data_IF_381542571950
#
_entry.id   IF_381542571950
#
_cell.length_a   1.000
_cell.length_b   1.000
_cell.length_c   1.000
_cell.angle_alpha   90.00
_cell.angle_beta   90.00
_cell.angle_gamma   90.00
#
_symmetry.space_group_name_H-M   'P 1'
#
loop_
_entity.id
_entity.type
_entity.pdbx_description
1 polymer ?
#
# COMPACT_ATOMS: atom_id res chain seq x y z
N UNK A 1 -21.66 -18.91 -18.43
CA UNK A 1 -20.49 -19.53 -17.80
C UNK A 1 -20.91 -19.75 -16.54
N UNK A 2 -20.53 -20.51 -15.83
CA UNK A 2 -21.22 -20.68 -14.13
C UNK A 2 -20.41 -19.79 -13.57
N UNK A 3 -20.42 -19.43 -11.83
CA UNK A 3 -20.17 -18.58 -11.04
C UNK A 3 -18.31 -19.59 -10.85
N UNK A 4 -18.63 -20.74 -10.44
CA UNK A 4 -17.43 -21.67 -10.68
C UNK A 4 -16.83 -22.01 -11.35
N UNK A 5 -16.72 -22.27 -12.88
CA UNK A 5 -15.73 -21.80 -14.21
C UNK A 5 -15.25 -20.20 -14.00
N UNK A 6 -16.18 -19.37 -13.61
CA UNK A 6 -15.29 -17.90 -13.84
C UNK A 6 -14.40 -17.81 -12.65
N UNK A 7 -14.77 -18.07 -11.59
CA UNK A 7 -13.93 -17.86 -10.70
C UNK A 7 -12.84 -18.83 -10.57
N UNK A 8 -12.40 -20.15 -11.36
CA UNK A 8 -11.44 -20.83 -11.45
C UNK A 8 -10.75 -20.03 -12.78
N UNK A 9 -10.94 -19.62 -13.65
CA UNK A 9 -10.49 -19.42 -15.15
C UNK A 9 -9.71 -18.23 -14.16
N UNK A 10 -10.21 -16.83 -13.42
CA UNK A 10 -9.78 -15.57 -12.96
C UNK A 10 -8.62 -15.85 -12.08
N UNK A 11 -8.70 -17.20 -10.66
CA UNK A 11 -7.87 -17.23 -10.16
C UNK A 11 -6.55 -18.15 -10.69
N UNK A 12 -6.60 -18.61 -11.80
CA UNK A 12 -5.58 -19.12 -13.09
C UNK A 12 -5.00 -18.66 -13.49
N UNK A 13 -5.47 -17.31 -14.58
CA UNK A 13 -5.27 -16.45 -14.88
C UNK A 13 -4.45 -15.12 -14.18
N UNK A 14 -4.61 -15.22 -12.83
CA UNK A 14 -3.72 -14.17 -11.63
C UNK A 14 -2.75 -14.62 -10.77
N UNK A 15 -2.87 -16.12 -11.02
CA UNK A 15 -1.82 -17.08 -10.50
C UNK A 15 -2.36 -16.45 -9.12
N UNK A 16 -3.37 -16.70 -8.07
CA UNK A 16 -3.92 -16.29 -7.05
C UNK A 16 -3.11 -16.96 -6.23
N UNK A 17 -3.27 -18.80 -6.31
CA UNK A 17 -2.70 -19.83 -5.54
C UNK A 17 -1.70 -20.79 -6.16
N UNK A 18 -0.79 -21.39 -5.79
CA UNK A 18 -0.57 -22.06 -5.93
C UNK A 18 -0.81 -23.58 -5.67
N UNK A 19 -0.44 -25.11 -6.32
CA UNK A 19 -0.91 -26.48 -5.63
C UNK A 19 -0.10 -26.17 -4.62
N UNK A 20 -0.74 -27.00 -3.38
CA UNK A 20 -0.35 -27.29 -2.08
C UNK A 20 -0.56 -26.20 -1.01
N UNK A 21 -1.12 -24.76 -1.38
CA UNK A 21 -1.28 -23.94 -0.93
C UNK A 21 -2.34 -23.84 -0.02
N UNK A 22 -2.06 -23.57 1.21
CA UNK A 22 -3.50 -23.04 2.08
C UNK A 22 -4.18 -21.87 2.05
N UNK A 23 -5.47 -21.70 2.04
CA UNK A 23 -6.03 -20.31 1.93
C UNK A 23 -6.86 -20.45 3.28
N UNK A 24 -6.63 -19.12 3.91
CA UNK A 24 -7.57 -19.02 4.81
C UNK A 24 -9.11 -17.90 4.16
N UNK A 25 -10.29 -18.26 4.49
CA UNK A 25 -11.20 -17.73 3.50
C UNK A 25 -11.55 -16.54 4.92
N UNK A 26 -12.12 -15.17 4.67
CA UNK A 26 -12.23 -14.43 5.94
C UNK A 26 -13.96 -14.72 5.28
N UNK A 27 -14.66 -15.34 6.50
CA UNK A 27 -15.89 -15.92 6.99
C UNK A 27 -16.58 -14.36 7.79
N UNK A 28 -17.47 -13.36 6.97
CA UNK A 28 -18.43 -12.77 7.77
C UNK A 28 -19.98 -13.21 8.41
N UNK A 29 -20.16 -14.53 7.46
CA UNK A 29 -21.44 -14.86 7.59
C UNK A 29 -22.57 -14.15 6.70
N UNK A 30 -22.08 -12.80 5.83
CA UNK A 30 -22.73 -12.16 4.69
C UNK A 30 -22.96 -12.96 3.32
N UNK A 31 -23.69 -12.70 2.56
CA UNK A 31 -23.50 -13.59 1.36
C UNK A 31 -22.14 -13.74 0.61
N UNK A 32 -21.63 -12.91 0.33
CA UNK A 32 -20.49 -12.99 -0.51
C UNK A 32 -18.94 -14.00 0.22
N UNK A 33 -19.08 -13.41 1.39
CA UNK A 33 -18.42 -14.42 2.22
C UNK A 33 -18.64 -15.80 2.20
N UNK A 34 -19.70 -16.45 2.70
CA UNK A 34 -20.07 -17.76 2.56
C UNK A 34 -20.26 -18.04 1.16
N UNK A 35 -20.21 -17.44 -0.42
CA UNK A 35 -20.30 -17.75 -1.45
C UNK A 35 -18.63 -18.36 -1.49
N UNK A 36 -17.86 -17.46 -1.52
CA UNK A 36 -16.58 -17.32 -1.42
C UNK A 36 -16.00 -18.41 -1.07
N UNK A 37 -16.39 -18.71 0.79
CA UNK A 37 -15.91 -20.47 1.31
C UNK A 37 -16.29 -21.25 0.58
N UNK A 38 -17.82 -21.40 -0.08
CA UNK A 38 -18.44 -22.40 -0.57
C UNK A 38 -17.70 -23.00 -1.91
N UNK A 39 -17.65 -21.90 -2.78
CA UNK A 39 -16.54 -21.89 -3.98
C UNK A 39 -15.14 -22.29 -4.08
N UNK A 40 -14.13 -21.49 -2.97
CA UNK A 40 -12.85 -22.38 -2.81
C UNK A 40 -12.77 -23.68 -2.14
N UNK A 41 -13.38 -23.90 -1.59
CA UNK A 41 -13.81 -25.07 -1.04
C UNK A 41 -14.30 -26.29 -1.97
N UNK A 42 -15.01 -25.80 -2.60
CA UNK A 42 -15.67 -26.72 -4.04
C UNK A 42 -14.71 -27.20 -5.33
N UNK A 43 -13.38 -25.80 -5.30
CA UNK A 43 -12.68 -25.89 -6.37
C UNK A 43 -11.40 -26.20 -5.89
N UNK A 44 -11.40 -26.50 -4.44
CA UNK A 44 -10.13 -27.05 -3.86
C UNK A 44 -9.50 -28.23 -4.68
N UNK A 45 -10.05 -29.34 -4.79
CA UNK A 45 -9.63 -30.49 -5.39
C UNK A 45 -8.83 -30.07 -6.75
N UNK A 46 -9.83 -28.88 -7.77
CA UNK A 46 -9.33 -28.32 -9.39
C UNK A 46 -7.83 -27.62 -8.90
N UNK A 47 -7.84 -26.83 -7.79
CA UNK A 47 -7.00 -25.64 -7.64
C UNK A 47 -5.17 -26.49 -6.85
N UNK A 48 -5.72 -27.54 -6.40
CA UNK A 48 -4.93 -28.21 -5.70
C UNK A 48 -4.70 -27.55 -4.24
N UNK A 49 -5.35 -26.92 -3.75
CA UNK A 49 -4.95 -26.37 -2.27
C UNK A 49 -6.13 -26.87 -1.25
N UNK A 50 -5.99 -26.07 -0.41
CA UNK A 50 -6.46 -26.67 1.27
C UNK A 50 -7.27 -25.54 1.85
N UNK A 51 -8.53 -25.71 2.11
CA UNK A 51 -9.42 -24.39 2.41
C UNK A 51 -9.44 -24.24 3.74
N UNK A 52 -9.63 -23.28 4.72
CA UNK A 52 -9.69 -22.94 6.45
C UNK A 52 -10.51 -21.79 6.10
N UNK A 53 -11.08 -21.58 7.19
CA UNK A 53 -12.14 -20.49 7.53
C UNK A 53 -11.90 -19.75 8.87
N UNK A 54 -11.83 -18.88 8.79
CA UNK A 54 -11.93 -17.54 10.10
C UNK A 54 -12.86 -16.39 10.22
N UNK A 55 -13.80 -16.58 10.96
CA UNK A 55 -14.84 -15.95 11.21
C UNK A 55 -14.25 -14.42 12.75
N UNK A 56 -14.75 -13.35 12.39
CA UNK A 56 -13.89 -12.22 13.50
C UNK A 56 -15.52 -11.62 14.29
N UNK A 57 -15.96 -11.58 14.88
CA UNK A 57 -17.35 -10.99 15.81
C UNK A 57 -16.54 -9.81 16.56
N UNK A 58 -17.01 -8.62 15.54
CA UNK A 58 -17.11 -7.33 15.93
C UNK A 58 -17.50 -7.02 17.45
N UNK A 59 -18.10 -7.44 18.00
CA UNK A 59 -19.08 -6.62 19.12
C UNK A 59 -19.23 -5.68 19.17
N UNK A 60 -19.67 -4.91 17.75
CA UNK A 60 -20.58 -3.82 17.90
C UNK A 60 -21.79 -3.93 17.81
N UNK A 61 -22.51 -5.19 17.48
CA UNK A 61 -24.79 -5.95 17.75
C UNK A 61 -24.18 -6.99 18.46
N UNK A 62 -24.12 -6.99 19.56
CA UNK A 62 -24.22 -8.14 20.54
C UNK A 62 -25.38 -9.44 19.96
N UNK A 63 -25.91 -8.56 20.15
CA UNK A 63 -28.05 -9.37 19.52
C UNK A 63 -27.72 -10.00 18.55
N UNK A 64 -26.68 -9.85 17.96
CA UNK A 64 -26.74 -10.51 16.39
C UNK A 64 -25.12 -11.55 16.33
N UNK A 65 -24.67 -11.50 17.11
CA UNK A 65 -23.13 -12.20 17.34
C UNK A 65 -23.61 -13.79 17.63
N UNK A 66 -24.41 -13.85 18.60
CA UNK A 66 -24.34 -15.81 18.49
C UNK A 66 -25.30 -16.27 17.15
N UNK A 67 -26.04 -15.91 16.33
CA UNK A 67 -26.42 -16.20 15.16
C UNK A 67 -25.78 -16.27 13.88
N UNK A 68 -24.45 -15.56 13.74
CA UNK A 68 -23.27 -15.30 13.26
C UNK A 68 -22.69 -15.96 13.27
N UNK A 69 -21.94 -16.71 14.68
CA UNK A 69 -21.70 -17.22 14.94
C UNK A 69 -21.88 -18.92 15.03
N UNK A 70 -23.24 -18.99 14.92
CA UNK A 70 -23.55 -20.60 14.88
C UNK A 70 -23.77 -20.83 13.29
N UNK A 71 -24.17 -19.85 12.20
CA UNK A 71 -24.01 -19.83 11.23
C UNK A 71 -23.18 -20.50 10.48
N UNK A 72 -21.61 -19.34 10.91
CA UNK A 72 -20.61 -19.84 10.51
C UNK A 72 -19.82 -21.39 10.89
N UNK A 73 -20.14 -21.48 12.25
CA UNK A 73 -19.51 -22.82 12.63
C UNK A 73 -20.64 -23.91 12.07
N UNK A 74 -21.90 -23.58 11.85
CA UNK A 74 -22.73 -24.95 11.24
C UNK A 74 -22.18 -24.72 9.54
N UNK A 75 -22.35 -24.09 9.03
CA UNK A 75 -21.98 -23.87 7.63
C UNK A 75 -20.10 -24.94 7.50
N UNK A 76 -19.48 -24.49 8.23
CA UNK A 76 -18.09 -25.09 8.22
C UNK A 76 -17.93 -26.55 8.73
N UNK A 77 -18.87 -26.68 9.63
CA UNK A 77 -18.92 -28.14 10.27
C UNK A 77 -19.27 -29.06 9.11
N UNK A 78 -20.67 -28.63 8.54
CA UNK A 78 -20.92 -29.57 7.48
C UNK A 78 -20.56 -29.86 6.30
N UNK A 79 -19.57 -28.92 5.85
CA UNK A 79 -18.83 -29.28 4.92
C UNK A 79 -17.05 -29.50 5.38
N UNK A 80 -16.72 -29.60 6.21
CA UNK A 80 -15.88 -30.47 7.21
C UNK A 80 -14.71 -29.21 7.03
N UNK A 81 -15.07 -27.97 7.05
CA UNK A 81 -13.60 -27.16 6.62
C UNK A 81 -13.67 -26.31 8.54
N UNK A 82 -11.92 -26.25 8.47
CA UNK A 82 -11.71 -26.24 9.44
C UNK A 82 -11.70 -24.98 9.87
N UNK A 83 -12.60 -24.13 11.07
CA UNK A 83 -13.03 -22.86 11.36
C UNK A 83 -12.10 -22.29 12.76
N UNK A 84 -11.75 -21.22 12.62
CA UNK A 84 -11.52 -20.21 13.70
C UNK A 84 -12.11 -19.01 14.12
N UNK A 85 -12.80 -19.14 15.29
CA UNK A 85 -13.67 -17.87 15.60
C UNK A 85 -12.74 -17.00 16.61
N UNK A 86 -13.04 -15.88 17.13
CA UNK A 86 -12.49 -15.23 17.70
C UNK A 86 -13.45 -13.70 17.68
N UNK A 87 -13.64 -12.98 18.91
CA UNK A 87 -14.21 -12.05 19.30
C UNK A 87 -13.94 -10.86 19.61
N UNK A 88 -13.66 -9.75 18.95
CA UNK A 88 -13.13 -8.09 19.58
C UNK A 88 -13.77 -7.47 19.75
N UNK A 89 -13.50 -5.94 21.25
CA UNK A 89 -13.71 -5.16 21.34
C UNK A 89 -13.55 -3.87 20.40
N UNK A 90 -14.79 -3.55 19.11
CA UNK A 90 -14.55 -2.50 18.57
C UNK A 90 -14.08 -1.43 19.12
N UNK A 91 -15.12 -0.89 19.69
CA UNK A 91 -15.11 0.41 20.29
C UNK A 91 -13.81 0.74 21.32
N UNK A 92 -13.79 -0.59 22.11
CA UNK A 92 -12.24 -0.13 22.56
C UNK A 92 -11.00 -0.41 22.04
N UNK A 93 -11.45 -0.77 21.11
CA UNK A 93 -10.03 -0.68 20.42
C UNK A 93 -9.85 1.03 19.58
N UNK A 94 -10.88 1.21 18.89
CA UNK A 94 -11.30 2.76 18.05
C UNK A 94 -10.82 4.24 19.63
N UNK A 95 -10.73 3.61 21.11
CA UNK A 95 -10.95 4.63 21.76
C UNK A 95 -9.39 4.62 22.68
N UNK A 96 -8.72 3.69 22.15
CA UNK A 96 -7.68 3.52 22.52
C UNK A 96 -6.64 4.07 21.36
N UNK A 97 -6.73 3.59 20.06
CA UNK A 97 -6.18 4.26 19.03
C UNK A 97 -6.29 5.73 18.06
N UNK A 98 -7.77 6.09 18.42
CA UNK A 98 -8.28 7.68 17.82
C UNK A 98 -8.71 7.66 16.96
N UNK A 99 -9.10 6.17 16.12
CA UNK A 99 -9.43 5.82 14.59
C UNK A 99 -10.95 5.90 14.74
N UNK A 100 -12.00 5.90 13.50
CA UNK A 100 -13.14 5.82 13.30
C UNK A 100 -13.52 4.61 13.40
N UNK A 101 -15.08 3.63 13.72
CA UNK A 101 -15.78 2.47 14.03
C UNK A 101 -15.15 1.72 12.77
N UNK A 102 -15.04 1.95 11.72
CA UNK A 102 -14.61 1.43 10.48
C UNK A 102 -13.56 0.75 10.04
N UNK A 103 -12.69 1.55 10.29
CA UNK A 103 -11.23 1.84 10.39
C UNK A 103 -10.67 0.84 11.70
N UNK A 104 -11.06 0.86 12.66
CA UNK A 104 -10.70 0.05 13.80
C UNK A 104 -11.67 -1.45 13.55
N UNK A 105 -12.70 -1.46 12.92
CA UNK A 105 -12.80 -3.12 13.07
C UNK A 105 -12.36 -3.70 11.62
N UNK A 106 -12.04 -3.22 10.52
CA UNK A 106 -11.12 -3.44 9.73
C UNK A 106 -9.51 -3.49 9.96
N UNK A 107 -9.07 -3.04 10.81
CA UNK A 107 -7.57 -3.19 11.73
C UNK A 107 -7.72 -4.42 12.58
N UNK A 108 -8.65 -4.90 13.52
CA UNK A 108 -8.82 -5.94 14.33
C UNK A 108 -8.95 -7.08 13.55
N UNK A 109 -9.91 -7.27 12.51
CA UNK A 109 -10.20 -7.56 11.64
C UNK A 109 -8.95 -8.61 10.81
N UNK A 110 -8.49 -7.50 10.10
CA UNK A 110 -6.90 -8.23 9.55
C UNK A 110 -5.44 -8.66 10.53
N UNK A 111 -6.03 -8.19 11.60
CA UNK A 111 -4.63 -8.27 12.39
C UNK A 111 -5.32 -9.60 12.70
N UNK A 112 -6.43 -10.29 13.51
CA UNK A 112 -6.88 -11.91 13.47
C UNK A 112 -6.51 -12.50 12.47
N UNK A 113 -6.97 -12.39 10.86
CA UNK A 113 -7.08 -13.37 9.92
C UNK A 113 -5.35 -13.38 9.41
N UNK A 114 -4.51 -12.54 9.86
CA UNK A 114 -3.24 -12.61 9.82
C UNK A 114 -2.52 -13.31 10.53
N UNK A 115 -3.05 -12.88 11.64
CA UNK A 115 -2.46 -14.41 13.41
C UNK A 115 -2.99 -15.69 12.58
N UNK A 116 -4.05 -15.79 12.64
CA UNK A 116 -4.79 -16.74 12.20
C UNK A 116 -3.88 -17.53 11.13
N UNK A 117 -3.66 -16.82 10.46
CA UNK A 117 -2.84 -17.73 8.63
C UNK A 117 -1.85 -18.26 9.05
N UNK A 118 -1.04 -16.64 9.88
CA UNK A 118 0.00 -17.59 10.31
C UNK A 118 1.10 -18.71 11.42
N UNK A 119 -1.01 -19.10 12.15
CA UNK A 119 -0.77 -20.24 13.13
C UNK A 119 -1.64 -21.40 12.13
N UNK A 120 -2.03 -21.27 11.26
CA UNK A 120 -2.60 -22.75 10.57
C UNK A 120 -1.56 -22.69 9.08
N UNK A 121 -0.30 -22.18 9.22
CA UNK A 121 0.19 -22.16 8.03
C UNK A 121 -0.23 -21.68 6.51
N UNK A 122 -1.60 -21.10 6.49
CA UNK A 122 -2.36 -20.47 5.60
C UNK A 122 -1.38 -19.26 4.97
N UNK A 123 -1.29 -19.22 3.14
CA UNK A 123 0.31 -18.34 2.92
C UNK A 123 -0.75 -17.07 2.03
N UNK A 124 -2.21 -17.55 1.76
CA UNK A 124 -3.29 -16.78 1.46
C UNK A 124 -4.47 -16.52 2.36
N UNK A 125 -5.22 -15.42 2.30
CA UNK A 125 -6.39 -14.71 2.75
C UNK A 125 -7.08 -14.40 1.93
N UNK A 126 -8.61 -14.53 1.72
CA UNK A 126 -9.41 -14.92 0.61
C UNK A 126 -10.53 -13.82 0.96
N UNK A 127 -10.62 -12.80 0.60
CA UNK A 127 -11.37 -11.78 0.83
C UNK A 127 -12.94 -11.78 -0.09
N UNK A 128 -14.19 -11.69 0.76
CA UNK A 128 -15.24 -11.28 -0.49
C UNK A 128 -15.52 -10.72 -1.17
N UNK A 129 -14.76 -9.93 -1.30
CA UNK A 129 -14.95 -8.29 -2.76
C UNK A 129 -15.29 -8.97 -3.67
N UNK A 130 -16.34 -8.35 -4.24
CA UNK A 130 -16.62 -8.44 -5.67
C UNK A 130 -17.17 -7.51 -6.73
N UNK A 131 -17.41 -7.58 -7.85
CA UNK A 131 -17.36 -6.48 -8.78
C UNK A 131 -18.00 -5.21 -8.21
N UNK A 132 -18.95 -4.63 -7.66
CA UNK A 132 -20.01 -4.04 -7.06
C UNK A 132 -19.11 -3.19 -6.24
N UNK A 133 -18.24 -3.51 -5.42
CA UNK A 133 -17.03 -3.28 -4.30
C UNK A 133 -16.21 -2.20 -4.99
N UNK A 134 -15.60 -3.22 -6.34
CA UNK A 134 -15.14 -2.39 -6.89
C UNK A 134 -15.52 -1.10 -7.49
N UNK A 135 -15.99 -1.32 -8.43
CA UNK A 135 -16.75 0.44 -8.83
C UNK A 135 -17.09 0.96 -7.88
N UNK A 136 -18.16 1.29 -6.27
CA UNK A 136 -17.80 1.80 -5.66
C UNK A 136 -16.40 2.35 -5.15
N UNK A 137 -15.37 1.87 -4.85
CA UNK A 137 -13.98 1.98 -4.66
C UNK A 137 -13.44 3.06 -6.14
N UNK A 138 -13.59 2.77 -7.05
CA UNK A 138 -13.04 3.20 -8.13
C UNK A 138 -14.08 4.82 -8.11
N UNK A 139 -15.29 4.63 -8.14
CA UNK A 139 -16.43 6.01 -8.08
C UNK A 139 -16.03 6.67 -6.32
N UNK A 140 -15.44 6.10 -5.60
CA UNK A 140 -14.94 7.00 -4.36
C UNK A 140 -13.32 7.22 -4.01
N UNK A 141 -12.16 7.15 -5.38
CA UNK A 141 -11.31 7.53 -5.49
C UNK A 141 -11.28 8.61 -6.49
N UNK A 142 -12.15 8.15 -7.40
CA UNK A 142 -12.38 9.35 -8.42
C UNK A 142 -13.37 10.68 -7.74
N UNK A 143 -13.89 10.35 -6.89
CA UNK A 143 -14.59 12.17 -6.36
C UNK A 143 -13.15 12.72 -5.04
N UNK A 144 -12.67 11.64 -4.78
CA UNK A 144 -11.23 12.22 -3.89
C UNK A 144 -10.36 13.08 -4.70
N UNK A 145 -10.14 12.78 -5.77
CA UNK A 145 -8.62 12.66 -6.87
C UNK A 145 -7.46 11.45 -6.89
N UNK A 146 -7.48 10.85 -8.13
CA UNK A 146 -6.87 9.97 -7.94
C UNK A 146 -6.00 9.57 -9.41
N UNK A 147 -4.66 9.40 -9.41
CA UNK A 147 -4.18 8.65 -10.59
C UNK A 147 -4.39 7.31 -10.97
N UNK A 148 -3.70 6.60 -12.09
CA UNK A 148 -4.03 5.39 -12.47
C UNK A 148 -4.42 4.12 -11.37
N UNK A 149 -3.70 4.60 -10.90
CA UNK A 149 -3.21 3.50 -9.62
C UNK A 149 -4.61 3.08 -8.95
N UNK A 150 -5.51 4.00 -8.59
CA UNK A 150 -6.62 4.54 -7.73
C UNK A 150 -7.91 4.47 -8.83
N UNK A 151 -7.60 4.56 -10.17
CA UNK A 151 -8.43 4.18 -10.97
C UNK A 151 -8.80 2.32 -11.11
N UNK A 152 -7.79 1.66 -11.08
CA UNK A 152 -7.38 0.15 -11.07
C UNK A 152 -8.61 -0.43 -9.81
N UNK A 153 -8.97 0.67 -9.06
CA UNK A 153 -10.07 0.04 -7.84
C UNK A 153 -9.59 -0.95 -6.84
N UNK A 154 -10.01 -2.01 -6.63
CA UNK A 154 -9.34 -2.91 -5.59
C UNK A 154 -8.47 -3.47 -6.10
N UNK A 155 -6.94 -4.17 -5.73
CA UNK A 155 -5.98 -5.14 -6.40
C UNK A 155 -6.88 -6.76 -6.29
N UNK A 156 -6.48 -7.46 -7.07
CA UNK A 156 -6.75 -8.61 -7.09
C UNK A 156 -6.12 -9.59 -6.12
N UNK A 157 -4.64 -9.20 -6.04
CA UNK A 157 -4.06 -9.63 -4.95
C UNK A 157 -3.07 -8.87 -4.61
N UNK A 158 -3.00 -8.10 -3.02
CA UNK A 158 -1.73 -7.53 -2.22
C UNK A 158 -1.21 -8.09 -1.15
N UNK A 159 -0.11 -8.54 -1.09
CA UNK A 159 0.63 -9.68 -0.46
C UNK A 159 -0.02 -10.90 -0.19
N UNK A 160 -0.45 -11.27 0.99
CA UNK A 160 -1.30 -12.46 1.46
C UNK A 160 -2.52 -12.46 0.99
N UNK A 161 -3.33 -11.07 0.74
CA UNK A 161 -5.11 -11.11 0.27
C UNK A 161 -5.07 -11.52 -1.28
N UNK A 162 -6.62 -11.91 -1.12
CA UNK A 162 -6.73 -12.71 -2.41
C UNK A 162 -8.24 -12.00 -2.59
N UNK A 163 -8.93 -11.83 -3.87
CA UNK A 163 -10.29 -11.82 -4.15
C UNK A 163 -10.91 -11.98 -5.05
N UNK A 164 -10.63 -13.61 -5.13
CA UNK A 164 -11.33 -14.45 -6.11
C UNK A 164 -12.78 -13.46 -6.74
N UNK A 165 -13.63 -12.84 -5.85
CA UNK A 165 -14.88 -12.74 -6.51
C UNK A 165 -14.86 -11.24 -6.98
N UNK A 166 -13.70 -10.65 -7.14
CA UNK A 166 -13.75 -9.37 -7.96
C UNK A 166 -14.28 -9.14 -9.35
N UNK A 167 -14.13 -10.01 -10.08
CA UNK A 167 -15.43 -10.17 -11.64
C UNK A 167 -16.76 -10.44 -11.21
N UNK A 168 -16.79 -11.30 -10.12
CA UNK A 168 -18.32 -11.52 -10.18
C UNK A 168 -19.23 -10.54 -9.97
N UNK A 169 -20.21 -10.36 -10.65
CA UNK A 169 -21.54 -9.74 -10.58
C UNK A 169 -22.39 -10.25 -8.97
N UNK A 170 -22.45 -9.13 -8.47
CA UNK A 170 -23.86 -9.50 -7.20
C UNK A 170 -25.35 -10.63 -7.79
N UNK A 171 -25.43 -10.80 -8.72
CA UNK A 171 -26.55 -11.40 -9.16
C UNK A 171 -25.86 -12.80 -9.46
N UNK A 172 -24.87 -12.85 -10.05
CA UNK A 172 -24.13 -14.56 -9.94
C UNK A 172 -23.50 -14.50 -8.85
N UNK A 173 -23.68 -14.31 -8.11
CA UNK A 173 -23.60 -14.53 -5.91
C UNK A 173 -24.75 -14.66 -5.53
N UNK A 174 -26.04 -13.89 -5.98
CA UNK A 174 -27.15 -14.46 -5.12
C UNK A 174 -27.32 -15.65 -5.72
N UNK A 175 -27.85 -15.86 -6.99
CA UNK A 175 -28.14 -16.83 -8.08
C UNK A 175 -27.24 -18.27 -7.31
N UNK A 176 -25.98 -18.45 -7.19
CA UNK A 176 -25.18 -19.27 -6.80
C UNK A 176 -25.32 -19.54 -5.24
N UNK A 177 -25.94 -18.46 -4.77
CA UNK A 177 -26.30 -19.09 -2.92
C UNK A 177 -27.49 -19.63 -3.12
N UNK A 178 -28.10 -19.24 -3.57
CA UNK A 178 -29.77 -19.72 -3.99
C UNK A 178 -29.57 -21.25 -4.54
N UNK A 179 -29.09 -21.68 -5.82
CA UNK A 179 -28.67 -23.00 -6.22
C UNK A 179 -27.69 -23.66 -5.32
N UNK A 180 -27.46 -23.36 -4.40
CA UNK A 180 -26.56 -24.43 -3.48
C UNK A 180 -27.30 -24.49 -2.23
N UNK A 181 -28.59 -23.77 -1.90
CA UNK A 181 -28.93 -23.10 -0.92
C UNK A 181 -27.73 -23.19 0.23
N UNK A 182 -27.14 -22.33 0.41
CA UNK A 182 -26.79 -21.72 1.13
C UNK A 182 -26.98 -20.33 1.95
N UNK A 183 -27.23 -20.82 3.35
CA UNK A 183 -27.86 -20.07 4.01
C UNK A 183 -26.83 -18.48 4.51
N UNK A 184 -27.12 -17.31 4.52
CA UNK A 184 -26.19 -16.33 5.20
C UNK A 184 -27.29 -14.98 5.76
N UNK A 185 -26.62 -14.00 6.85
CA UNK A 185 -26.97 -13.19 7.86
C UNK A 185 -26.91 -11.90 6.60
N UNK A 186 -28.49 -11.30 6.47
CA UNK A 186 -27.99 -10.33 5.80
C UNK A 186 -27.79 -8.68 6.88
N UNK A 187 -26.86 -7.86 6.78
CA UNK A 187 -26.17 -6.42 7.61
C UNK A 187 -27.19 -5.69 7.48
N UNK A 188 -27.72 -5.08 8.54
CA UNK A 188 -28.54 -3.84 8.31
C UNK A 188 -27.80 -2.72 7.89
N UNK A 189 -26.54 -2.39 8.13
CA UNK A 189 -25.41 -1.50 8.01
C UNK A 189 -25.43 -1.09 6.51
N UNK A 190 -25.76 -2.14 6.05
CA UNK A 190 -25.26 -1.54 4.29
C UNK A 190 -26.61 -0.93 4.34
N UNK A 191 -27.69 -0.39 4.77
CA UNK A 191 -28.70 0.06 4.33
C UNK A 191 -28.37 1.84 5.30
N UNK A 192 -27.43 1.92 5.87
CA UNK A 192 -26.86 3.05 6.40
C UNK A 192 -26.40 4.16 5.47
N UNK A 193 -27.10 5.23 5.03
CA UNK A 193 -26.43 6.47 4.59
C UNK A 193 -25.39 7.07 4.80
N UNK A 194 -25.12 7.05 6.21
CA UNK A 194 -24.02 7.98 7.21
C UNK A 194 -22.26 7.12 6.49
N UNK A 195 -22.50 6.29 5.58
CA UNK A 195 -21.15 5.66 4.81
C UNK A 195 -20.73 6.31 3.57
N UNK A 196 -19.60 6.96 2.86
CA UNK A 196 -19.67 7.54 1.48
C UNK A 196 -20.09 6.52 0.61
N UNK A 197 -19.58 5.15 1.01
CA UNK A 197 -19.74 4.06 -0.18
C UNK A 197 -21.29 3.71 0.12
N UNK A 198 -21.80 3.69 0.98
CA UNK A 198 -23.27 3.47 0.54
C UNK A 198 -23.97 4.64 0.34
N UNK A 199 -23.82 5.54 -0.02
CA UNK A 199 -24.43 7.31 -0.99
C UNK A 199 -24.22 6.17 -2.17
N UNK A 200 -22.98 6.01 -2.20
CA UNK A 200 -22.70 6.05 -3.81
C UNK A 200 -23.03 4.95 -3.99
N UNK A 201 -23.34 3.94 -3.47
CA UNK A 201 -24.49 2.26 -3.60
C UNK A 201 -25.91 2.86 -4.05
N UNK A 202 -26.10 3.92 -3.28
CA UNK A 202 -28.28 4.37 -3.00
C UNK A 202 -28.67 5.22 -4.02
N UNK A 203 -27.58 6.13 -4.14
CA UNK A 203 -27.91 7.28 -5.02
C UNK A 203 -27.24 7.58 -6.14
N UNK A 204 -25.96 6.84 -6.20
CA UNK A 204 -25.13 7.39 -7.43
C UNK A 204 -25.27 6.33 -8.60
N UNK A 205 -25.06 5.40 -7.95
CA UNK A 205 -25.46 4.20 -8.87
C UNK A 205 -26.59 3.72 -9.54
N UNK A 206 -27.70 4.04 -9.30
CA UNK A 206 -29.00 4.06 -9.57
C UNK A 206 -28.89 5.00 -11.03
N UNK A 207 -28.27 6.59 -10.95
CA UNK A 207 -28.42 7.14 -12.07
C UNK A 207 -27.58 7.09 -12.58
N UNK A 208 -26.08 6.36 -12.65
CA UNK A 208 -25.46 5.74 -13.74
C UNK A 208 -26.07 4.99 -14.57
N UNK A 209 -27.20 3.94 -13.80
CA UNK A 209 -27.70 2.94 -14.47
C UNK A 209 -28.85 3.30 -15.41
N UNK A 210 -29.27 4.76 -14.94
CA UNK A 210 -30.37 5.12 -15.50
C UNK A 210 -29.89 6.07 -17.34
N UNK A 211 -28.51 6.08 -17.53
CA UNK A 211 -27.78 6.95 -18.15
C UNK A 211 -27.48 5.71 -18.88
N UNK A 212 -26.72 4.71 -18.40
CA UNK A 212 -26.60 3.21 -19.45
C UNK A 212 -26.92 1.93 -17.63
N UNK A 213 -27.46 0.86 -19.08
CA UNK A 213 -27.92 0.01 -17.99
C UNK A 213 -26.20 -1.02 -17.48
N UNK A 214 -25.25 -1.12 -18.23
CA UNK A 214 -24.24 -1.58 -18.10
C UNK A 214 -23.14 -0.31 -17.46
N UNK A 215 -23.48 0.37 -16.93
CA UNK A 215 -22.71 1.97 -16.63
C UNK A 215 -21.82 0.96 -15.29
N UNK A 216 -22.14 0.15 -14.55
CA UNK A 216 -20.92 -0.91 -13.58
C UNK A 216 -19.92 -1.71 -14.29
N UNK A 217 -20.68 -2.42 -15.06
CA UNK A 217 -19.41 -3.32 -15.98
C UNK A 217 -18.25 -2.44 -16.74
N UNK A 218 -18.62 -1.12 -17.70
CA UNK A 218 -17.93 -0.51 -18.02
C UNK A 218 -17.21 0.55 -16.79
N UNK A 219 -17.64 0.92 -15.97
CA UNK A 219 -15.98 1.29 -14.62
C UNK A 219 -15.69 -0.04 -14.13
N UNK A 220 -15.88 -0.90 -14.00
CA UNK A 220 -15.24 -1.85 -13.68
C UNK A 220 -14.01 -2.28 -14.86
N UNK A 221 -14.53 -2.34 -16.52
CA UNK A 221 -13.77 -2.58 -17.20
C UNK A 221 -12.77 -1.68 -17.93
N UNK A 222 -12.96 -0.39 -17.53
CA UNK A 222 -12.28 0.91 -17.22
C UNK A 222 -10.84 0.63 -16.40
N UNK A 223 -11.37 0.72 -15.00
CA UNK A 223 -10.47 0.39 -13.63
C UNK A 223 -9.46 -0.60 -14.38
N UNK A 224 -10.22 -2.17 -14.58
CA UNK A 224 -8.96 -2.88 -15.06
C UNK A 224 -8.08 -2.64 -16.30
N UNK A 225 -8.51 -1.65 -17.17
CA UNK A 225 -7.50 -1.39 -18.44
C UNK A 225 -6.67 -0.67 -17.33
N UNK A 226 -6.89 0.42 -16.30
CA UNK A 226 -6.08 1.52 -15.72
C UNK A 226 -5.45 1.20 -15.14
N UNK A 227 -5.72 -0.26 -14.46
CA UNK A 227 -4.64 -1.46 -13.74
C UNK A 227 -3.46 -1.70 -14.58
N UNK A 228 -4.06 -2.26 -15.86
CA UNK A 228 -2.84 -2.81 -16.70
C UNK A 228 -2.15 -1.58 -16.90
N UNK A 229 -2.62 -0.70 -17.71
CA UNK A 229 -1.09 0.58 -17.79
C UNK A 229 -0.58 0.77 -16.80
N UNK A 230 -1.15 0.64 -15.74
CA UNK A 230 -0.47 1.15 -14.46
C UNK A 230 0.70 0.09 -13.99
N UNK A 231 0.13 -1.00 -14.18
CA UNK A 231 1.67 -2.31 -13.93
C UNK A 231 2.49 -1.79 -15.07
N UNK A 232 2.22 -1.64 -16.85
CA UNK A 232 3.17 -1.57 -17.28
C UNK A 232 4.14 -0.36 -16.92
N UNK A 233 3.48 0.58 -16.82
CA UNK A 233 4.06 1.75 -16.37
C UNK A 233 4.99 1.75 -14.90
N UNK A 234 4.48 0.90 -13.97
CA UNK A 234 5.23 0.37 -12.95
C UNK A 234 6.64 -0.41 -13.39
N UNK A 235 6.79 -1.39 -13.86
CA UNK A 235 7.16 -1.86 -14.58
C UNK A 235 8.31 -1.18 -15.62
N UNK A 236 8.18 -0.01 -16.65
CA UNK A 236 8.86 0.51 -16.69
C UNK A 236 10.08 1.46 -15.72
N UNK A 237 9.21 1.94 -14.90
CA UNK A 237 10.06 2.83 -13.75
C UNK A 237 11.08 1.73 -12.57
N UNK A 238 9.98 0.29 -12.56
CA UNK A 238 11.83 -0.17 -11.46
C UNK A 238 12.75 -0.48 -12.77
N UNK A 239 12.32 -0.87 -14.03
CA UNK A 239 14.00 -1.13 -14.95
C UNK A 239 14.12 0.02 -15.14
N UNK A 240 13.65 1.51 -15.04
CA UNK A 240 14.50 2.57 -15.56
C UNK A 240 15.08 3.10 -13.61
N UNK A 241 14.59 2.63 -12.67
CA UNK A 241 15.05 2.86 -11.26
C UNK A 241 16.39 1.83 -11.28
N UNK A 242 16.52 0.29 -11.83
CA UNK A 242 17.64 -0.23 -11.79
C UNK A 242 18.65 0.17 -12.42
N UNK A 243 18.68 0.60 -13.96
CA UNK A 243 19.74 0.91 -14.97
C UNK A 243 20.45 2.36 -14.28
N UNK A 244 19.21 2.82 -13.50
CA UNK A 244 20.05 4.48 -13.40
C UNK A 244 19.98 4.61 -11.69
N UNK A 245 20.18 3.27 -10.74
CA UNK A 245 20.17 3.26 -9.33
C UNK A 245 21.70 3.63 -9.35
N UNK A 246 22.25 4.40 -8.27
CA UNK A 246 23.69 4.35 -8.02
C UNK A 246 24.11 3.51 -6.87
N UNK A 247 22.91 4.00 -6.08
CA UNK A 247 23.15 3.36 -4.30
C UNK A 247 21.27 2.49 -4.12
N UNK A 248 20.75 1.71 -3.15
CA UNK A 248 19.71 2.25 -2.82
C UNK A 248 19.32 3.57 -1.93
N UNK A 249 18.24 4.14 -2.22
CA UNK A 249 17.45 5.49 -2.04
C UNK A 249 18.37 6.35 -2.99
N UNK A 250 19.36 5.92 -3.74
CA UNK A 250 20.12 7.03 -4.99
C UNK A 250 19.81 6.80 -6.10
N UNK A 251 19.63 7.50 -7.19
CA UNK A 251 19.54 7.21 -8.93
C UNK A 251 20.21 9.03 -9.01
N UNK A 252 20.37 8.53 -10.45
CA UNK A 252 21.03 9.63 -11.35
C UNK A 252 19.85 11.05 -11.81
N UNK A 253 20.07 11.73 -10.79
CA UNK A 253 19.17 13.55 -11.16
C UNK A 253 19.07 13.94 -12.31
N UNK A 254 20.01 13.51 -13.01
CA UNK A 254 20.23 13.85 -14.39
C UNK A 254 19.24 13.20 -15.52
N UNK A 255 19.17 11.87 -15.53
CA UNK A 255 18.67 10.73 -15.77
C UNK A 255 17.08 10.77 -15.71
N UNK A 256 16.81 10.82 -14.55
CA UNK A 256 15.73 11.05 -13.79
C UNK A 256 14.97 12.21 -14.19
N UNK A 257 15.37 13.05 -14.57
CA UNK A 257 15.23 14.63 -14.61
C UNK A 257 14.58 14.75 -16.40
N UNK A 258 15.32 13.94 -16.96
CA UNK A 258 15.21 13.30 -18.46
C UNK A 258 13.58 12.20 -19.06
N UNK A 259 13.95 11.65 -17.74
CA UNK A 259 12.93 10.64 -17.94
C UNK A 259 10.94 10.87 -18.71
N UNK A 260 10.31 10.39 -19.32
CA UNK A 260 8.87 10.91 -18.85
C UNK A 260 8.35 10.91 -17.81
N UNK A 261 7.28 11.95 -17.42
CA UNK A 261 7.11 11.93 -16.31
C UNK A 261 6.11 10.86 -15.85
N UNK A 262 5.40 10.47 -16.71
CA UNK A 262 4.72 9.17 -16.17
C UNK A 262 5.81 7.82 -15.67
N UNK A 263 6.90 7.58 -15.76
CA UNK A 263 8.12 6.81 -15.53
C UNK A 263 8.67 7.92 -14.06
N UNK A 264 9.05 8.94 -14.66
CA UNK A 264 9.53 9.36 -13.21
C UNK A 264 8.80 9.56 -11.63
N UNK A 265 7.79 9.99 -11.91
CA UNK A 265 6.90 9.92 -10.70
C UNK A 265 6.51 8.82 -10.06
N UNK A 266 6.24 7.25 -10.83
CA UNK A 266 6.40 5.89 -10.04
C UNK A 266 8.14 5.91 -9.52
N UNK A 267 9.22 6.21 -10.06
CA UNK A 267 10.34 5.93 -9.77
C UNK A 267 10.15 6.69 -8.04
N UNK A 268 9.95 7.88 -7.73
CA UNK A 268 9.73 8.64 -7.20
C UNK A 268 9.53 7.69 -5.66
N UNK A 269 8.51 7.04 -5.33
CA UNK A 269 7.83 6.44 -4.49
C UNK A 269 8.55 4.99 -4.08
N UNK A 270 8.99 4.70 -5.21
CA UNK A 270 10.45 3.23 -5.14
C UNK A 270 11.60 3.79 -4.27
N UNK A 271 11.86 4.87 -4.42
CA UNK A 271 13.51 6.07 -3.85
C UNK A 271 13.02 5.98 -2.28
N UNK A 272 11.74 6.43 -2.34
CA UNK A 272 11.14 6.69 -1.30
C UNK A 272 11.65 5.00 0.01
N UNK A 273 10.60 4.06 -0.75
CA UNK A 273 10.77 3.14 0.42
C UNK A 273 11.75 2.41 0.16
N UNK A 274 12.79 2.47 -1.06
CA UNK A 274 13.97 1.66 -0.40
C UNK A 274 15.12 2.90 0.56
N UNK A 275 14.74 3.79 0.89
CA UNK A 275 14.91 4.42 2.25
C UNK A 275 14.53 4.01 3.59
N UNK A 276 13.53 2.91 3.76
CA UNK A 276 12.85 2.70 4.32
C UNK A 276 11.24 3.15 4.85
N UNK A 277 10.79 4.27 4.08
CA UNK A 277 9.76 5.13 3.67
C UNK A 277 8.61 3.78 3.66
N UNK A 278 7.81 4.22 4.63
CA UNK A 278 6.59 3.61 4.65
C UNK A 278 5.27 4.51 4.36
N UNK A 279 4.08 3.68 3.94
CA UNK A 279 2.82 4.00 3.33
C UNK A 279 3.15 5.06 2.12
N UNK A 280 2.10 5.78 1.70
CA UNK A 280 2.24 6.44 0.36
C UNK A 280 3.00 7.62 -0.04
N UNK A 281 3.65 8.50 -0.87
CA UNK A 281 3.60 9.71 -0.76
C UNK A 281 2.63 10.83 -1.14
N UNK A 282 2.16 11.81 -0.77
CA UNK A 282 0.86 12.60 -1.24
C UNK A 282 2.16 13.62 -2.54
N UNK A 283 0.87 14.11 -3.15
CA UNK A 283 1.47 14.69 -4.92
C UNK A 283 2.13 15.73 -4.31
N UNK A 284 2.32 16.66 -3.21
CA UNK A 284 2.92 17.28 -2.92
C UNK A 284 4.82 16.94 -2.19
N UNK A 285 3.97 15.72 -2.52
CA UNK A 285 5.48 15.47 -1.75
C UNK A 285 6.41 14.62 -2.79
N UNK A 286 6.16 14.08 -4.09
CA UNK A 286 6.41 14.27 -5.57
C UNK A 286 6.95 14.83 -6.06
N UNK A 287 5.54 15.75 -6.13
CA UNK A 287 6.42 17.38 -6.69
C UNK A 287 7.73 18.06 -6.00
N UNK A 288 7.51 17.50 -4.88
CA UNK A 288 8.77 18.25 -4.06
C UNK A 288 10.48 17.81 -4.65
N UNK A 289 10.15 16.22 -4.81
CA UNK A 289 11.21 15.47 -5.20
C UNK A 289 11.99 15.51 -6.71
N UNK A 290 10.79 15.76 -7.10
CA UNK A 290 10.73 16.29 -8.61
C UNK A 290 11.70 17.36 -8.68
N UNK A 291 10.77 18.62 -7.88
CA UNK A 291 11.97 20.25 -7.96
C UNK A 291 13.25 19.82 -8.22
N UNK A 292 13.95 18.48 -7.13
CA UNK A 292 14.58 18.38 -6.92
C UNK A 292 15.69 18.42 -7.98
N UNK A 293 15.28 17.47 -8.95
CA UNK A 293 16.14 16.82 -9.70
C UNK A 293 16.36 18.22 -10.79
N UNK A 294 15.72 19.27 -10.95
CA UNK A 294 15.64 20.62 -11.88
C UNK A 294 16.29 22.06 -10.83
N UNK A 295 16.56 21.78 -9.35
CA UNK A 295 17.36 22.40 -8.96
C UNK A 295 18.88 22.61 -8.62
N UNK A 296 19.86 23.31 -8.34
CA UNK A 296 20.86 23.55 -7.85
C UNK A 296 21.56 22.38 -6.66
N UNK A 297 22.46 21.92 -6.64
CA UNK A 297 22.61 21.24 -5.50
C UNK A 297 22.81 21.61 -3.82
N UNK A 298 22.21 20.83 -2.98
CA UNK A 298 22.05 21.27 -1.56
C UNK A 298 20.64 21.91 -1.56
N UNK A 299 19.69 21.72 -2.64
CA UNK A 299 17.99 20.87 -2.13
C UNK A 299 17.81 20.11 -1.33
N UNK A 300 16.64 20.14 -0.35
CA UNK A 300 16.42 19.22 0.21
C UNK A 300 15.01 19.31 0.26
N UNK A 301 13.73 18.35 0.50
CA UNK A 301 12.73 18.05 0.67
C UNK A 301 12.68 17.04 1.58
N UNK A 302 11.92 17.34 3.04
CA UNK A 302 11.01 16.44 3.91
C UNK A 302 10.13 15.99 3.77
N UNK A 303 10.33 14.45 3.77
CA UNK A 303 9.35 13.08 3.43
C UNK A 303 8.32 12.64 4.80
N UNK A 304 7.83 11.97 4.75
CA UNK A 304 7.22 11.02 6.24
C UNK A 304 7.64 10.49 6.68
N UNK A 305 7.78 9.85 7.84
CA UNK A 305 8.54 8.89 8.47
C UNK A 305 10.45 9.15 8.85
N UNK A 306 10.38 10.72 8.70
CA UNK A 306 11.45 11.39 8.99
C UNK A 306 12.72 10.99 8.32
N UNK A 307 12.65 10.74 6.70
CA UNK A 307 12.90 10.66 5.30
C UNK A 307 13.72 11.71 4.59
N UNK A 308 14.23 12.02 4.17
CA UNK A 308 14.54 12.97 3.42
C UNK A 308 14.93 13.13 2.23
N UNK A 309 14.78 13.56 1.13
CA UNK A 309 15.08 13.59 -0.04
C UNK A 309 15.88 15.00 -0.29
N UNK A 310 17.20 14.51 -0.84
CA UNK A 310 18.30 15.78 -0.88
C UNK A 310 18.71 15.31 -2.05
N UNK A 311 18.72 16.40 -3.42
CA UNK A 311 19.91 16.71 -4.15
C UNK A 311 21.86 17.20 -3.94
N UNK A 312 22.50 15.68 -4.30
CA UNK A 312 24.09 15.80 -3.83
C UNK A 312 24.92 15.63 -4.93
N UNK A 313 25.24 16.79 -5.39
CA UNK A 313 26.00 17.18 -6.87
C UNK A 313 24.82 16.09 -7.98
N UNK A 314 24.90 15.50 -8.86
CA UNK A 314 24.36 14.77 -9.68
C UNK A 314 23.43 14.10 -9.16
N UNK A 315 23.00 13.39 -8.12
CA UNK A 315 22.17 12.49 -7.79
C UNK A 315 21.24 13.05 -6.65
N UNK A 316 19.61 12.12 -7.25
CA UNK A 316 18.69 12.53 -6.24
C UNK A 316 18.69 11.29 -5.20
N UNK A 317 18.97 11.99 -3.76
CA UNK A 317 19.15 10.73 -2.58
C UNK A 317 18.00 10.81 -1.30
N UNK A 318 17.56 10.21 -1.37
CA UNK A 318 16.54 9.61 -0.03
C UNK A 318 16.96 8.84 0.62
N UNK A 319 17.32 9.18 2.23
CA UNK A 319 18.12 8.70 3.54
C UNK A 319 16.99 9.40 4.55
N UNK A 320 16.89 8.23 5.87
CA UNK A 320 16.75 8.42 6.51
C UNK A 320 16.87 9.89 7.20
N UNK A 321 16.69 10.91 7.71
CA UNK A 321 17.52 12.23 8.12
C UNK A 321 17.64 11.18 9.61
N UNK A 322 19.04 11.78 9.50
CA UNK A 322 20.25 11.70 10.92
C UNK A 322 19.64 12.55 11.45
N UNK A 323 19.45 12.49 12.82
CA UNK A 323 19.30 13.45 13.85
C UNK A 323 20.91 13.86 13.90
N UNK A 324 21.37 14.92 12.74
CA UNK A 324 22.50 15.67 12.71
C UNK A 324 23.08 16.10 13.87
N UNK A 325 24.25 15.53 14.49
CA UNK A 325 24.73 15.53 15.48
C UNK A 325 26.01 17.00 15.22
N UNK A 326 25.72 17.44 14.23
CA UNK A 326 26.48 18.29 13.80
C UNK A 326 25.68 19.87 13.62
N UNK A 327 24.24 20.15 13.73
CA UNK A 327 24.47 21.00 14.89
C UNK A 327 24.88 21.51 16.24
N UNK A 328 26.05 21.38 16.17
CA UNK A 328 27.15 21.62 17.01
C UNK A 328 27.43 23.14 16.93
N UNK A 329 26.62 24.00 16.77
CA UNK A 329 26.71 25.58 17.06
C UNK A 329 28.06 25.61 17.20
N UNK A 330 28.99 26.01 15.95
CA UNK A 330 30.10 26.65 16.71
C UNK A 330 30.77 27.83 16.38
N UNK A 331 31.25 28.58 17.28
CA UNK A 331 31.69 30.01 17.12
C UNK A 331 32.77 30.08 16.05
N UNK A 332 32.22 30.92 15.19
CA UNK A 332 33.16 31.83 13.94
C UNK A 332 35.29 31.61 14.50
N UNK A 333 35.61 31.16 13.87
CA UNK A 333 37.15 31.23 14.32
C UNK A 333 38.29 31.30 13.13
N UNK A 334 39.49 31.90 13.08
CA UNK A 334 40.28 32.02 12.42
C UNK A 334 41.45 30.93 12.06
N UNK A 335 41.14 30.52 11.00
CA UNK A 335 42.31 29.52 10.45
C UNK A 335 43.43 30.28 10.10
N UNK A 336 44.34 29.63 10.82
CA UNK A 336 46.07 29.36 10.53
C UNK A 336 46.63 29.01 10.19
N UNK A 337 47.44 29.16 8.65
CA UNK A 337 48.42 28.37 8.02
C UNK A 337 48.98 27.13 9.09
N UNK A 338 48.89 26.45 9.26
CA UNK A 338 49.88 24.83 9.70
C UNK A 338 48.96 24.81 11.36
N UNK A 339 48.13 25.62 11.48
CA UNK A 339 47.54 25.54 13.08
C UNK A 339 46.37 24.76 13.27
N UNK A 340 46.33 23.53 13.66
CA UNK A 340 44.85 23.10 14.03
C UNK A 340 43.98 23.18 14.84
N UNK A 341 42.36 23.66 14.30
CA UNK A 341 41.30 24.73 15.08
C UNK A 341 40.77 23.20 15.45
N UNK A 342 40.43 22.70 16.75
CA UNK A 342 39.38 21.67 17.33
C UNK A 342 37.95 22.37 17.25
N UNK A 343 37.14 21.86 16.74
CA UNK A 343 35.31 22.80 16.82
C UNK A 343 34.95 21.88 16.08
N UNK A 344 33.50 21.57 17.01
CA UNK A 344 32.77 20.48 16.48
C UNK A 344 32.81 19.34 16.75
N UNK A 345 33.75 18.52 16.96
CA UNK A 345 34.44 17.35 16.67
C UNK A 345 35.10 17.25 15.36
N UNK A 346 35.34 18.05 14.79
CA UNK A 346 36.43 17.85 13.74
C UNK A 346 37.99 18.77 14.11
N UNK A 347 38.64 18.35 13.47
CA UNK A 347 39.99 19.18 13.22
C UNK A 347 40.01 19.55 11.83
N UNK A 348 40.35 20.86 12.24
CA UNK A 348 40.53 21.54 10.82
C UNK A 348 42.12 22.29 10.82
N UNK A 349 42.94 21.97 9.59
CA UNK A 349 43.97 22.92 9.33
C UNK A 349 43.99 23.25 8.03
N UNK A 350 44.81 24.35 7.90
CA UNK A 350 44.64 25.29 6.56
C UNK A 350 46.22 24.83 6.20
N UNK A 351 46.77 24.51 4.60
CA UNK A 351 47.23 24.57 4.12
C UNK A 351 47.37 25.35 2.75
N UNK A 352 48.81 26.19 2.63
CA UNK A 352 48.87 26.13 1.20
C UNK A 352 49.65 24.96 0.40
N UNK A 353 49.17 24.94 -0.95
CA UNK A 353 49.41 23.80 -1.85
C UNK A 353 48.82 22.85 -1.71
N UNK A 354 49.27 21.85 -2.62
CA UNK A 354 48.58 20.54 -2.44
C UNK A 354 49.11 19.68 -1.60
N UNK A 355 48.16 19.16 -0.61
CA UNK A 355 48.53 17.95 0.17
C UNK A 355 47.43 16.91 -0.33
N UNK A 356 47.87 15.66 -0.08
CA UNK A 356 47.55 14.18 -0.48
C UNK A 356 46.54 14.53 1.53
N UNK A 357 45.49 13.92 1.15
CA UNK A 357 44.64 13.40 2.61
C UNK A 357 44.80 12.37 2.54
N UNK A 358 45.07 11.46 3.25
CA UNK A 358 44.92 10.92 4.60
C UNK A 358 43.74 9.59 4.54
N UNK A 359 43.49 8.54 4.85
CA UNK A 359 42.27 7.65 4.34
C UNK A 359 40.57 8.02 5.30
N UNK A 360 41.46 9.14 6.41
CA UNK A 360 40.57 9.40 7.39
C UNK A 360 40.20 11.39 7.13
N UNK A 361 41.24 11.77 6.49
CA UNK A 361 40.87 13.51 6.28
C UNK A 361 40.54 13.37 4.82
N UNK A 362 39.40 14.52 4.99
CA UNK A 362 38.86 15.46 3.79
C UNK A 362 39.78 16.22 3.68
N UNK A 363 40.18 16.43 2.12
CA UNK A 363 40.71 17.71 1.73
C UNK A 363 39.80 18.65 0.58
N UNK A 364 39.96 20.03 1.00
CA UNK A 364 38.72 20.58 0.36
C UNK A 364 39.99 21.95 -0.35
N UNK A 365 40.05 21.98 -1.88
CA UNK A 365 40.76 22.71 -2.47
C UNK A 365 40.39 24.19 -2.67
N UNK A 366 40.61 25.35 -2.49
CA UNK A 366 40.39 26.60 -2.82
C UNK A 366 41.72 27.22 -3.50
N UNK A 367 41.01 28.04 -4.74
CA UNK A 367 41.85 28.49 -5.48
C UNK A 367 41.52 30.75 -5.11
N UNK A 368 42.56 31.39 -4.91
CA UNK A 368 42.38 32.58 -4.44
C UNK A 368 41.47 33.12 -3.33
N UNK A 369 41.59 32.03 -2.42
CA UNK A 369 41.38 32.64 -0.93
C UNK A 369 42.14 33.47 -0.49
N UNK A 370 41.12 35.07 0.07
CA UNK A 370 42.14 35.97 0.92
C UNK A 370 42.21 35.54 1.90
N UNK A 371 43.45 36.63 2.84
CA UNK A 371 43.14 36.50 4.30
C UNK A 371 42.47 37.34 4.68
N UNK A 372 42.02 37.20 6.11
CA UNK A 372 41.79 36.26 7.00
C UNK A 372 41.06 34.93 6.83
N UNK A 373 40.91 33.77 6.71
CA UNK A 373 40.05 32.77 6.66
C UNK A 373 39.28 32.59 7.86
N UNK A 374 38.44 32.36 7.82
CA UNK A 374 37.66 32.40 9.07
C UNK A 374 36.69 30.88 8.68
N UNK A 375 36.66 29.91 9.75
CA UNK A 375 35.66 28.61 9.49
C UNK A 375 34.36 29.36 10.33
N UNK A 376 33.03 29.31 10.13
CA UNK A 376 31.95 29.21 10.19
C UNK A 376 31.16 27.87 9.99
N UNK A 377 29.87 27.98 11.16
CA UNK A 377 28.98 27.14 10.42
C UNK A 377 28.26 27.79 9.81
N UNK A 378 27.42 26.58 8.67
CA UNK A 378 26.86 27.06 7.81
C UNK A 378 25.58 26.92 8.05
N UNK A 379 24.80 28.46 7.88
CA UNK A 379 23.09 29.04 8.03
C UNK A 379 22.29 28.19 7.15
#
# INVERSE_FOLDING_TARGET
MSLENMVLAFMQEKAMTAPGDKVLCALSGGGDSMALTHLLHRLAPRLGIQVEAAHFIHGLRPEDAPKERQLAETFCRERKIPLRVEEGDTLEYCRREGCGTEEGARALRYAFLRRVAKETGCRKIATGHHQMDNVETILFHLCRGTGARGLGGIPVSEGDLIRPLLTASREAIEKYLEENHIPYCSDPSNEEEAYARNRLRHRVLPLLRAINSQAEEHISQAGERARKDEEFLESCAAQFLKEHSLAPGAIDAGALAKAPDAVAFRVLPMLYRQAGGEGTLSERHRQGMWALCKKGPSAACSLPGGIEARRVYGQLVCRKREENPLHRTFSPCLLKEGEPVEEGGFQVTLYRGKKEAGPEEKAYFFQNLREPVQLRPRR
#
